data_IF_835007026125
#
_entry.id   IF_835007026125
#
_cell.length_a   1.000
_cell.length_b   1.000
_cell.length_c   1.000
_cell.angle_alpha   90.00
_cell.angle_beta   90.00
_cell.angle_gamma   90.00
#
_symmetry.space_group_name_H-M   'P 1'
#
loop_
_entity.id
_entity.type
_entity.pdbx_description
1 polymer ?
#
# COMPACT_ATOMS: atom_id res chain seq x y z
N UNK A 1 38.32 -56.34 -16.03
CA UNK A 1 38.44 -55.72 -17.48
C UNK A 1 38.95 -53.70 -17.80
N UNK A 2 40.09 -54.24 -17.98
CA UNK A 2 40.88 -52.91 -18.31
C UNK A 2 40.27 -51.39 -17.72
N UNK A 3 41.32 -50.57 -17.06
CA UNK A 3 42.12 -49.61 -17.01
C UNK A 3 41.78 -48.64 -17.24
N UNK A 4 42.24 -47.52 -16.10
CA UNK A 4 43.74 -47.63 -15.31
C UNK A 4 44.17 -46.24 -16.57
N UNK A 5 44.20 -44.67 -15.55
CA UNK A 5 45.20 -44.15 -16.09
C UNK A 5 45.57 -43.17 -14.71
N UNK A 6 46.79 -43.36 -13.97
CA UNK A 6 47.83 -42.30 -13.46
C UNK A 6 48.39 -42.20 -14.23
N UNK A 7 48.97 -40.81 -14.17
CA UNK A 7 50.46 -39.94 -14.20
C UNK A 7 50.22 -38.20 -14.05
N UNK A 8 50.92 -37.80 -13.01
CA UNK A 8 52.30 -37.85 -12.51
C UNK A 8 53.09 -36.51 -12.70
N UNK A 9 53.00 -35.22 -11.21
CA UNK A 9 53.71 -34.68 -10.79
C UNK A 9 54.58 -33.66 -11.31
N UNK A 10 54.19 -32.75 -10.98
CA UNK A 10 55.83 -31.54 -10.43
C UNK A 10 54.85 -30.15 -10.31
N UNK A 11 54.67 -29.60 -8.94
CA UNK A 11 55.20 -29.46 -8.06
C UNK A 11 55.86 -27.97 -7.98
N UNK A 12 55.39 -27.11 -6.82
CA UNK A 12 55.63 -26.05 -6.35
C UNK A 12 54.48 -25.58 -5.07
N UNK A 13 55.03 -25.52 -4.23
CA UNK A 13 54.41 -25.24 -2.44
C UNK A 13 54.32 -23.77 -3.05
N UNK A 14 53.41 -22.91 -2.10
CA UNK A 14 53.91 -21.87 -0.85
C UNK A 14 52.79 -21.75 -0.06
N UNK A 15 52.31 -21.67 0.92
CA UNK A 15 52.07 -21.44 2.05
C UNK A 15 50.67 -21.07 2.32
N UNK A 16 49.54 -21.87 3.19
CA UNK A 16 49.13 -22.47 4.34
C UNK A 16 48.33 -20.88 4.81
N UNK A 17 47.37 -21.23 5.86
CA UNK A 17 46.83 -20.78 6.50
C UNK A 17 44.95 -21.09 7.15
N UNK A 18 44.86 -22.20 7.56
CA UNK A 18 43.95 -22.89 7.91
C UNK A 18 44.11 -22.11 9.71
N UNK A 19 42.21 -21.99 9.75
CA UNK A 19 41.92 -21.43 11.48
C UNK A 19 40.32 -21.61 11.59
N UNK A 20 39.49 -22.38 11.48
CA UNK A 20 38.20 -22.55 12.21
C UNK A 20 37.92 -22.22 13.31
N UNK A 21 36.68 -21.75 13.63
CA UNK A 21 36.17 -21.52 14.88
C UNK A 21 36.59 -22.26 15.91
N UNK A 22 36.58 -21.53 17.39
CA UNK A 22 36.56 -22.39 18.64
C UNK A 22 35.57 -21.62 19.50
N UNK A 23 34.44 -22.48 19.85
CA UNK A 23 33.89 -21.97 20.63
C UNK A 23 34.06 -21.71 21.83
N UNK A 24 34.41 -21.23 22.69
CA UNK A 24 34.33 -21.01 24.25
C UNK A 24 33.37 -19.86 25.34
N UNK A 25 32.66 -20.62 25.87
CA UNK A 25 31.79 -20.25 26.37
C UNK A 25 32.77 -19.63 28.43
N UNK A 26 32.99 -18.55 28.14
CA UNK A 26 33.53 -18.07 29.70
C UNK A 26 33.76 -16.89 29.65
N UNK A 27 33.32 -16.13 31.02
CA UNK A 27 33.53 -15.23 31.49
C UNK A 27 32.88 -13.50 30.71
N UNK A 28 32.30 -12.99 31.13
CA UNK A 28 32.40 -11.50 31.00
C UNK A 28 33.53 -10.69 31.51
N UNK A 29 34.64 -10.21 31.24
CA UNK A 29 35.70 -9.33 31.24
C UNK A 29 35.13 -7.80 30.74
N UNK A 30 34.40 -7.20 31.11
CA UNK A 30 34.33 -5.87 30.74
C UNK A 30 35.68 -5.52 30.32
N UNK A 31 36.23 -5.50 29.39
CA UNK A 31 37.28 -4.96 28.74
C UNK A 31 37.19 -3.18 28.88
N UNK A 32 38.07 -2.40 29.90
CA UNK A 32 37.54 -0.98 29.50
C UNK A 32 38.11 -0.66 28.18
N UNK A 33 37.42 -0.53 27.48
CA UNK A 33 37.97 -0.24 25.97
C UNK A 33 38.82 1.32 25.53
N UNK A 34 39.64 0.66 25.33
CA UNK A 34 40.83 1.72 24.89
C UNK A 34 40.61 2.46 24.17
N UNK A 35 40.27 4.15 23.93
CA UNK A 35 39.33 4.83 22.96
C UNK A 35 40.45 5.00 21.52
N UNK A 36 39.75 5.16 20.64
CA UNK A 36 40.56 5.47 19.17
C UNK A 36 41.46 6.13 18.76
N UNK A 37 42.66 5.79 18.86
CA UNK A 37 43.70 6.18 18.40
C UNK A 37 44.22 7.87 17.83
N UNK A 38 43.21 7.55 16.64
CA UNK A 38 42.86 8.26 16.00
C UNK A 38 41.72 9.38 16.01
N UNK A 39 40.39 9.73 17.21
CA UNK A 39 39.79 9.89 17.85
C UNK A 39 39.91 10.84 18.67
N UNK A 40 40.61 11.82 19.29
CA UNK A 40 41.34 12.00 20.47
C UNK A 40 39.67 12.74 21.38
N UNK A 41 39.61 12.69 22.59
CA UNK A 41 38.45 13.68 23.01
C UNK A 41 38.17 14.92 22.72
N UNK A 42 39.01 15.57 21.89
CA UNK A 42 39.20 16.88 21.62
C UNK A 42 38.46 16.90 20.25
N UNK A 43 38.39 15.84 19.03
CA UNK A 43 37.50 15.36 18.46
C UNK A 43 35.74 15.70 18.15
N UNK A 44 35.49 16.45 17.04
CA UNK A 44 34.30 17.13 17.18
C UNK A 44 32.83 15.95 17.25
N UNK A 45 33.43 14.56 16.45
CA UNK A 45 32.43 12.96 16.88
C UNK A 45 32.89 12.18 18.19
N UNK A 46 34.10 12.78 18.76
CA UNK A 46 34.19 11.97 19.84
C UNK A 46 33.42 11.52 20.42
N UNK A 47 32.33 12.02 21.19
CA UNK A 47 31.44 11.37 22.14
C UNK A 47 30.25 10.77 21.62
N UNK A 48 30.17 11.21 19.97
CA UNK A 48 29.09 10.28 19.16
C UNK A 48 29.90 8.76 18.49
N UNK A 49 30.98 9.00 17.88
CA UNK A 49 31.65 7.38 17.83
C UNK A 49 31.71 6.93 19.22
N UNK A 50 32.15 7.26 20.40
CA UNK A 50 32.35 6.35 21.36
C UNK A 50 31.18 5.86 21.96
N UNK A 51 30.23 6.36 21.66
CA UNK A 51 28.81 6.23 22.18
C UNK A 51 28.21 4.97 21.28
N UNK A 52 28.52 4.87 19.48
CA UNK A 52 28.71 4.32 18.84
C UNK A 52 29.00 2.66 19.19
N UNK A 53 30.54 2.69 19.43
CA UNK A 53 31.03 2.18 19.76
C UNK A 53 30.87 1.29 21.00
N UNK A 54 30.37 1.93 22.06
CA UNK A 54 29.81 0.72 23.11
C UNK A 54 28.27 0.42 23.69
N UNK A 55 27.61 1.31 22.26
CA UNK A 55 26.28 0.48 21.82
C UNK A 55 26.56 -0.42 20.71
N UNK A 56 27.26 -1.06 20.42
CA UNK A 56 27.86 -2.09 19.19
C UNK A 56 27.42 -1.67 17.86
N UNK A 57 27.29 0.04 17.34
CA UNK A 57 27.06 0.11 16.47
C UNK A 57 27.81 0.00 15.30
N UNK A 58 29.45 0.40 15.59
CA UNK A 58 30.36 0.34 15.14
C UNK A 58 31.55 -0.04 15.67
N UNK A 59 32.15 -0.78 15.02
CA UNK A 59 33.52 -1.15 15.86
C UNK A 59 34.79 -0.56 15.08
N UNK A 60 36.19 -0.45 15.17
CA UNK A 60 37.72 -0.19 14.97
C UNK A 60 38.16 -0.67 14.33
N UNK A 61 38.77 -0.55 13.72
CA UNK A 61 39.91 -1.55 13.00
C UNK A 61 40.90 -2.19 14.09
N UNK A 62 41.65 -3.53 13.52
CA UNK A 62 42.61 -3.83 14.03
C UNK A 62 43.69 -3.09 14.83
N UNK A 63 44.15 -1.95 14.01
CA UNK A 63 45.15 -0.94 14.26
C UNK A 63 44.83 -0.40 15.10
N UNK A 64 43.52 -0.57 15.91
CA UNK A 64 43.20 0.25 16.79
C UNK A 64 42.90 1.81 16.26
N UNK A 65 42.42 2.15 14.97
CA UNK A 65 41.87 3.33 14.39
C UNK A 65 40.30 3.44 14.39
N UNK A 66 39.62 4.46 14.38
CA UNK A 66 38.35 4.10 14.03
C UNK A 66 38.43 5.07 12.31
N UNK A 67 39.33 5.68 11.80
CA UNK A 67 39.35 6.04 10.22
C UNK A 67 38.09 6.84 10.25
N UNK A 68 38.13 8.13 11.43
CA UNK A 68 36.84 8.83 11.24
C UNK A 68 36.45 9.72 9.94
N UNK A 69 37.29 10.08 9.00
CA UNK A 69 37.25 11.09 7.44
C UNK A 69 36.97 9.73 6.33
N UNK A 70 37.33 8.16 6.34
CA UNK A 70 36.26 7.60 5.32
C UNK A 70 35.67 7.41 5.01
N UNK A 71 35.05 8.13 4.20
CA UNK A 71 33.70 7.37 3.70
C UNK A 71 32.92 6.03 3.82
N UNK A 72 31.98 6.23 4.00
CA UNK A 72 30.95 4.65 4.53
C UNK A 72 30.30 3.99 2.98
N UNK A 73 30.40 2.93 2.68
CA UNK A 73 28.77 2.39 2.25
C UNK A 73 27.54 2.14 2.39
N UNK A 74 26.96 2.32 1.20
CA UNK A 74 25.51 1.97 1.67
C UNK A 74 25.08 0.62 2.42
N UNK A 75 25.60 -0.20 2.43
CA UNK A 75 25.59 -1.60 3.03
C UNK A 75 26.08 -1.20 4.29
N UNK A 76 27.41 -0.41 5.05
CA UNK A 76 27.86 0.28 5.92
C UNK A 76 26.48 0.27 6.63
N UNK A 77 26.60 1.79 5.95
CA UNK A 77 25.59 2.79 6.43
C UNK A 77 23.92 1.97 7.29
N UNK A 78 23.63 1.20 6.20
CA UNK A 78 22.52 0.35 6.58
C UNK A 78 22.62 -0.60 7.98
N UNK A 79 23.72 -1.26 7.86
CA UNK A 79 24.31 -2.49 8.92
C UNK A 79 23.97 -0.90 10.33
N UNK A 80 24.67 0.11 10.35
CA UNK A 80 25.13 0.50 11.18
C UNK A 80 23.49 1.19 12.27
N UNK A 81 22.81 2.09 11.10
CA UNK A 81 20.94 1.86 11.71
C UNK A 81 20.59 0.69 11.94
N UNK A 82 20.31 -0.36 11.51
CA UNK A 82 19.88 -1.39 12.21
C UNK A 82 20.33 -1.86 13.37
N UNK A 83 21.74 -1.60 13.80
CA UNK A 83 22.58 -2.11 14.91
C UNK A 83 22.61 -1.13 15.96
N UNK A 84 21.78 0.34 15.56
CA UNK A 84 21.57 1.27 16.32
C UNK A 84 19.97 0.79 17.22
N UNK A 85 19.57 -0.29 17.15
CA UNK A 85 18.22 -0.59 17.23
C UNK A 85 17.80 -1.91 17.55
N UNK A 86 18.63 -3.16 18.21
CA UNK A 86 19.35 -4.14 18.49
C UNK A 86 17.38 -4.40 19.01
N UNK A 87 16.57 -4.12 19.16
CA UNK A 87 15.31 -5.19 19.04
C UNK A 87 15.14 -5.27 17.89
N UNK A 88 15.44 -4.78 16.54
CA UNK A 88 15.05 -5.06 15.00
C UNK A 88 16.00 -6.83 14.91
N UNK A 89 15.02 -7.56 15.04
CA UNK A 89 15.77 -9.42 14.88
C UNK A 89 16.02 -9.64 13.28
N UNK A 90 16.99 -9.49 13.14
CA UNK A 90 17.24 -10.21 11.76
C UNK A 90 17.32 -11.79 11.34
N UNK A 91 16.72 -11.80 10.67
CA UNK A 91 17.24 -13.62 9.96
C UNK A 91 18.50 -13.96 9.99
N UNK A 92 18.94 -15.06 10.29
CA UNK A 92 20.77 -15.20 9.89
C UNK A 92 20.54 -15.17 8.54
N UNK A 93 21.59 -15.06 7.70
CA UNK A 93 21.87 -15.23 6.37
C UNK A 93 21.97 -16.72 6.11
N UNK A 94 21.36 -17.00 4.94
CA UNK A 94 20.97 -18.14 4.67
C UNK A 94 22.16 -18.85 3.72
N UNK A 95 22.90 -19.45 4.01
CA UNK A 95 23.77 -20.46 2.83
C UNK A 95 24.91 -19.00 2.51
N UNK A 96 25.39 -19.12 1.54
CA UNK A 96 26.25 -18.40 0.89
C UNK A 96 25.88 -17.06 0.61
N UNK A 97 25.03 -16.27 0.98
CA UNK A 97 24.83 -14.73 0.78
C UNK A 97 26.12 -13.69 1.46
N UNK A 98 25.67 -12.85 0.93
CA UNK A 98 26.64 -11.69 1.30
C UNK A 98 26.26 -11.25 2.24
N UNK A 99 27.39 -10.20 3.52
CA UNK A 99 27.08 -10.15 4.85
C UNK A 99 25.97 -8.87 4.71
N UNK A 100 25.76 -8.69 4.02
CA UNK A 100 25.32 -7.41 4.10
C UNK A 100 23.47 -7.83 3.23
N UNK A 101 23.25 -8.75 3.02
CA UNK A 101 21.52 -9.17 2.60
C UNK A 101 21.23 -9.42 3.80
N UNK A 102 21.18 -9.80 4.91
CA UNK A 102 20.19 -10.21 5.67
C UNK A 102 19.06 -8.53 6.38
N UNK A 103 19.93 -7.00 5.86
CA UNK A 103 20.09 -5.86 6.18
C UNK A 103 19.04 -5.50 5.02
N UNK A 104 19.45 -5.46 3.58
CA UNK A 104 19.03 -5.67 2.59
C UNK A 104 17.39 -6.14 2.21
N UNK A 105 17.47 -6.97 3.01
CA UNK A 105 16.08 -7.87 2.59
C UNK A 105 15.18 -6.85 3.84
N UNK A 106 15.62 -6.55 4.67
CA UNK A 106 14.82 -5.95 5.90
C UNK A 106 14.48 -4.99 4.82
N UNK A 107 15.63 -3.69 4.33
CA UNK A 107 15.00 -3.01 3.55
C UNK A 107 14.51 -2.92 2.50
N UNK A 108 14.05 -3.71 2.01
CA UNK A 108 13.01 -4.25 0.81
C UNK A 108 11.83 -4.49 1.61
N UNK A 109 11.86 -5.11 2.33
CA UNK A 109 10.48 -5.77 3.66
C UNK A 109 9.71 -4.30 4.22
N UNK A 110 10.79 -3.33 4.63
CA UNK A 110 10.36 -2.29 5.21
C UNK A 110 9.96 -1.31 3.89
N UNK A 111 10.58 -0.92 2.58
CA UNK A 111 10.73 -0.15 1.68
C UNK A 111 11.49 0.97 1.63
N UNK A 112 12.54 0.65 2.26
CA UNK A 112 13.27 1.74 2.88
C UNK A 112 14.61 2.26 1.59
N UNK A 113 14.63 3.27 1.16
CA UNK A 113 15.30 3.57 -0.11
C UNK A 113 16.69 3.39 -0.18
N UNK A 114 16.81 2.43 -0.19
CA UNK A 114 18.55 1.71 -0.86
C UNK A 114 18.41 1.65 -2.02
N UNK A 115 19.60 1.21 -2.89
CA UNK A 115 20.03 1.43 -3.97
C UNK A 115 20.27 0.07 -4.74
N UNK A 116 21.04 -0.47 -5.67
CA UNK A 116 21.28 -1.35 -6.23
C UNK A 116 22.78 -1.74 -5.54
N UNK A 117 23.42 -0.55 -5.39
CA UNK A 117 24.84 -0.42 -5.37
C UNK A 117 25.28 -0.48 -3.29
N UNK A 118 25.40 -1.88 -2.81
CA UNK A 118 25.70 -1.58 -1.67
C UNK A 118 27.15 -1.54 -1.82
N UNK A 119 27.96 -1.71 -1.89
CA UNK A 119 29.30 -1.28 -1.98
C UNK A 119 29.64 0.34 -2.47
N UNK A 120 29.19 1.44 -2.84
CA UNK A 120 29.47 2.00 -3.18
C UNK A 120 29.26 2.80 -2.07
N UNK A 121 30.22 4.54 -1.81
CA UNK A 121 29.69 5.54 -0.87
C UNK A 121 28.49 5.88 -1.34
N UNK A 122 27.49 6.02 0.28
CA UNK A 122 26.80 6.69 0.63
C UNK A 122 26.61 8.04 0.46
N UNK A 123 25.24 8.57 -0.14
CA UNK A 123 25.46 10.09 -0.23
C UNK A 123 24.87 10.66 0.76
N UNK A 124 24.93 12.02 1.23
CA UNK A 124 24.08 12.60 2.53
C UNK A 124 22.44 12.68 2.12
N UNK A 125 22.21 12.82 1.04
CA UNK A 125 20.67 12.98 0.44
C UNK A 125 20.20 11.36 1.02
N UNK A 126 21.10 10.61 0.50
CA UNK A 126 20.54 8.97 0.44
C UNK A 126 20.51 8.34 1.85
N UNK A 127 21.19 9.16 3.04
CA UNK A 127 20.87 9.17 4.46
C UNK A 127 20.11 9.97 4.69
N UNK A 128 19.58 10.60 4.35
CA UNK A 128 18.37 11.80 5.18
C UNK A 128 17.08 10.91 4.85
N UNK A 129 16.84 10.09 2.98
CA UNK A 129 15.94 9.61 2.99
C UNK A 129 15.73 8.03 3.85
N UNK A 130 16.84 7.25 3.98
CA UNK A 130 16.86 6.25 5.02
C UNK A 130 16.58 7.08 6.36
N UNK A 131 17.01 7.82 6.73
CA UNK A 131 16.76 8.10 8.44
C UNK A 131 14.81 8.33 8.13
N UNK A 132 14.16 9.10 6.93
CA UNK A 132 13.21 9.80 7.03
C UNK A 132 11.87 8.36 7.24
N UNK A 133 12.60 7.45 5.74
CA UNK A 133 11.60 5.70 5.80
C UNK A 133 11.84 5.22 7.08
N UNK A 134 12.95 5.63 7.84
CA UNK A 134 13.27 4.85 9.28
C UNK A 134 11.87 4.92 10.25
N UNK A 135 11.52 6.19 10.11
CA UNK A 135 10.76 6.48 10.92
C UNK A 135 9.13 7.07 9.74
N UNK A 136 9.19 6.16 9.05
CA UNK A 136 7.61 5.72 7.88
C UNK A 136 7.54 6.67 7.64
N UNK A 137 8.28 7.81 6.74
CA UNK A 137 8.08 8.78 5.94
C UNK A 137 8.95 7.95 4.15
N UNK A 138 8.23 8.39 3.14
CA UNK A 138 8.84 8.21 2.02
C UNK A 138 8.56 9.85 1.44
N UNK A 139 9.56 10.14 1.38
CA UNK A 139 10.11 11.48 0.76
C UNK A 139 10.93 11.80 -0.03
N UNK A 140 11.07 12.42 -1.19
CA UNK A 140 12.12 12.55 -2.24
C UNK A 140 12.97 13.15 -1.63
N UNK A 141 14.29 13.47 -1.82
CA UNK A 141 15.85 13.71 -1.64
C UNK A 141 15.55 14.90 -0.72
N UNK A 142 15.47 15.91 -1.40
CA UNK A 142 15.12 17.39 -1.09
C UNK A 142 14.22 17.49 0.18
N UNK A 143 12.71 16.86 0.16
CA UNK A 143 11.87 16.83 1.29
C UNK A 143 12.59 15.91 2.56
N UNK A 144 13.20 14.80 1.95
CA UNK A 144 14.28 14.42 3.07
C UNK A 144 15.11 15.09 3.79
N UNK A 145 15.84 15.93 3.05
CA UNK A 145 16.81 16.63 3.64
C UNK A 145 15.99 17.93 4.82
N UNK A 146 15.33 18.33 4.35
CA UNK A 146 14.41 19.67 5.24
C UNK A 146 13.62 18.95 6.59
N UNK A 147 13.14 17.84 6.41
CA UNK A 147 12.70 16.78 7.15
C UNK A 147 13.76 16.28 8.39
N UNK A 148 15.13 16.01 8.11
CA UNK A 148 16.56 15.88 9.05
C UNK A 148 16.97 17.17 9.78
N UNK A 149 16.80 17.95 8.68
CA UNK A 149 17.08 19.50 9.35
C UNK A 149 16.21 19.96 10.16
N UNK A 150 14.99 19.96 9.73
CA UNK A 150 13.59 20.67 10.77
C UNK A 150 13.23 19.34 11.73
N UNK A 151 14.01 18.30 12.13
CA UNK A 151 14.23 17.25 13.53
C UNK A 151 15.25 17.64 14.10
N UNK A 152 16.38 18.54 13.56
CA UNK A 152 16.99 19.12 14.71
C UNK A 152 18.45 18.06 14.31
N UNK A 153 18.25 17.23 12.90
CA UNK A 153 18.80 15.61 13.28
C UNK A 153 20.12 16.16 12.47
N UNK A 154 20.31 17.05 11.64
CA UNK A 154 21.35 17.51 10.77
C UNK A 154 21.32 19.43 11.14
N UNK A 155 22.59 20.16 10.87
CA UNK A 155 22.56 21.30 10.42
C UNK A 155 23.29 21.83 9.05
N UNK A 156 23.48 20.75 8.42
CA UNK A 156 24.03 21.30 7.45
C UNK A 156 25.54 21.44 7.52
N UNK A 157 26.36 21.44 5.95
CA UNK A 157 27.69 21.58 5.94
C UNK A 157 28.28 23.48 5.75
N UNK A 158 27.49 23.82 5.17
CA UNK A 158 27.24 25.71 4.93
C UNK A 158 26.03 26.20 5.34
N UNK A 159 24.64 25.39 5.56
CA UNK A 159 23.71 26.02 5.60
C UNK A 159 22.97 24.88 6.41
N UNK A 160 21.80 25.59 6.62
CA UNK A 160 20.64 24.81 7.33
C UNK A 160 19.43 24.65 6.40
N UNK A 161 19.75 24.26 4.95
CA UNK A 161 18.94 24.91 3.52
C UNK A 161 18.94 23.74 2.63
N UNK A 162 18.38 23.18 2.25
CA UNK A 162 19.11 22.08 1.27
C UNK A 162 20.52 22.26 0.43
N UNK A 163 20.72 22.88 0.26
CA UNK A 163 22.40 23.03 -0.63
C UNK A 163 23.36 23.30 0.17
N UNK A 164 22.94 24.37 1.77
CA UNK A 164 23.94 23.87 2.67
C UNK A 164 24.19 22.47 3.01
N UNK A 165 23.32 21.94 3.20
CA UNK A 165 23.37 20.09 3.42
C UNK A 165 24.11 19.49 2.81
N UNK A 166 24.07 19.76 1.79
CA UNK A 166 24.81 19.28 0.42
C UNK A 166 24.64 17.51 0.72
N UNK A 167 23.34 17.34 -0.53
CA UNK A 167 22.80 16.03 -0.79
C UNK A 167 23.96 14.93 -1.28
N UNK A 168 24.74 15.38 -2.05
CA UNK A 168 25.49 14.61 -2.81
C UNK A 168 27.23 13.92 -2.52
N UNK A 169 27.46 15.02 -1.44
CA UNK A 169 28.11 14.46 -0.52
C UNK A 169 28.20 13.54 -0.13
N UNK A 170 29.15 12.51 -0.29
CA UNK A 170 29.78 11.19 0.60
C UNK A 170 29.90 11.39 1.85
N UNK A 171 29.38 10.55 2.36
CA UNK A 171 29.31 10.51 4.38
C UNK A 171 30.11 10.06 5.05
N UNK A 172 30.88 10.78 5.43
CA UNK A 172 32.50 10.05 6.40
C UNK A 172 31.62 8.95 7.78
N UNK A 173 32.48 8.14 8.18
CA UNK A 173 32.40 7.08 9.20
C UNK A 173 31.55 8.16 10.46
N UNK A 174 32.79 9.36 10.84
CA UNK A 174 32.04 10.57 11.83
C UNK A 174 30.81 10.58 11.73
N UNK A 175 30.52 11.18 10.20
CA UNK A 175 29.26 11.97 9.65
C UNK A 175 27.91 11.29 10.09
N UNK A 176 28.54 9.61 9.79
CA UNK A 176 27.32 8.56 10.23
C UNK A 176 27.13 8.61 11.20
N UNK A 177 27.78 8.32 12.42
CA UNK A 177 27.77 8.51 13.83
C UNK A 177 27.04 9.40 14.13
N UNK A 178 27.61 10.68 14.04
CA UNK A 178 26.50 11.71 14.16
C UNK A 178 24.83 12.05 13.57
N UNK A 179 24.82 11.27 12.59
CA UNK A 179 23.56 10.85 12.39
C UNK A 179 22.73 10.31 12.89
N UNK A 180 23.22 8.64 13.29
CA UNK A 180 22.33 8.04 13.93
C UNK A 180 22.58 8.24 15.16
N UNK A 181 23.12 8.94 16.03
CA UNK A 181 23.12 9.54 17.26
C UNK A 181 22.54 10.34 17.41
N UNK A 182 22.37 11.51 16.91
CA UNK A 182 20.53 12.36 17.08
C UNK A 182 19.65 11.23 16.83
N UNK A 183 19.55 10.50 15.85
CA UNK A 183 18.25 10.02 15.32
C UNK A 183 18.16 8.95 16.49
N UNK A 184 18.42 8.70 17.02
CA UNK A 184 18.53 8.15 18.36
C UNK A 184 17.96 8.74 19.79
N UNK A 185 18.74 9.82 19.97
CA UNK A 185 18.58 10.86 21.24
C UNK A 185 17.41 11.90 20.96
N UNK A 186 17.00 11.89 19.73
CA UNK A 186 16.13 13.58 19.52
C UNK A 186 14.60 12.63 18.87
N UNK A 187 14.75 11.93 18.48
CA UNK A 187 13.49 10.81 18.21
C UNK A 187 12.86 9.37 19.41
N UNK A 188 11.44 10.17 19.50
CA UNK A 188 10.99 8.66 20.37
C UNK A 188 11.75 7.29 19.80
N UNK A 189 11.93 6.67 20.40
CA UNK A 189 12.58 5.05 20.68
C UNK A 189 11.53 4.70 19.51
N UNK A 190 11.84 3.70 18.40
CA UNK A 190 11.21 3.01 18.01
C UNK A 190 11.02 1.86 18.80
N UNK A 191 10.44 1.79 19.81
CA UNK A 191 10.01 0.04 20.35
C UNK A 191 9.01 -0.75 19.16
N UNK A 192 9.52 -1.80 19.10
CA UNK A 192 8.76 -3.27 18.66
C UNK A 192 9.24 -2.67 17.03
N UNK A 193 9.09 -4.25 16.19
CA UNK A 193 8.25 -4.17 15.24
C UNK A 193 7.22 -3.83 15.18
N UNK A 194 6.45 -3.77 15.81
CA UNK A 194 4.72 -3.38 15.79
C UNK A 194 4.65 -1.68 15.71
N UNK A 195 5.69 -0.64 16.23
CA UNK A 195 6.30 0.90 15.45
C UNK A 195 6.44 0.42 14.24
N UNK A 196 6.52 -0.45 13.26
CA UNK A 196 6.30 -0.23 12.31
C UNK A 196 5.13 -0.07 11.39
N UNK A 197 4.57 0.24 12.22
CA UNK A 197 2.77 0.68 11.28
C UNK A 197 2.48 1.75 11.80
N UNK A 198 2.43 2.35 11.03
CA UNK A 198 1.67 3.73 9.69
C UNK A 198 1.00 2.88 9.25
N UNK A 199 0.23 2.02 8.97
CA UNK A 199 -0.38 1.66 7.90
C UNK A 199 -1.67 2.37 8.05
N UNK A 200 -1.91 2.78 6.65
CA UNK A 200 -3.69 3.10 6.40
C UNK A 200 -4.24 2.05 6.75
N UNK A 201 -5.36 2.05 8.08
CA UNK A 201 -6.35 0.93 8.09
C UNK A 201 -7.57 1.30 8.25
N UNK A 202 -8.51 0.38 8.11
CA UNK A 202 -9.79 0.39 7.91
C UNK A 202 -10.38 -0.31 9.37
N UNK A 203 -10.62 0.17 10.36
CA UNK A 203 -11.31 -0.53 11.13
C UNK A 203 -10.44 -1.29 12.01
N UNK A 204 -8.74 -0.61 11.96
CA UNK A 204 -8.25 -1.73 12.35
C UNK A 204 -7.21 -2.83 11.70
N UNK A 205 -7.85 -3.03 10.40
CA UNK A 205 -7.28 -4.04 9.46
C UNK A 205 -6.43 -2.89 8.42
N UNK A 206 -5.01 -3.64 7.85
CA UNK A 206 -3.71 -3.15 7.39
C UNK A 206 -3.66 -4.35 5.96
N UNK A 207 -3.17 -3.28 4.90
CA UNK A 207 -2.25 -4.51 4.00
C UNK A 207 -1.64 -5.28 4.44
N UNK A 208 -1.88 -6.84 4.33
CA UNK A 208 -0.80 -7.94 4.23
C UNK A 208 -0.71 -8.33 6.16
N UNK A 209 -2.45 -8.04 6.91
CA UNK A 209 -2.82 -8.49 7.76
C UNK A 209 -3.43 -9.90 7.22
N UNK A 210 -2.93 -10.95 8.17
CA UNK A 210 -4.11 -12.15 7.92
C UNK A 210 -5.37 -12.32 8.11
N UNK A 211 -6.05 -13.25 7.19
CA UNK A 211 -7.57 -13.96 7.64
C UNK A 211 -7.75 -14.21 8.91
N UNK A 212 -7.41 -14.48 9.86
CA UNK A 212 -7.54 -14.64 10.76
C UNK A 212 -7.79 -13.48 11.96
N UNK A 213 -6.43 -12.30 11.36
CA UNK A 213 -6.87 -11.01 12.28
C UNK A 213 -7.61 -10.08 11.78
N UNK A 214 -8.33 -10.39 10.36
CA UNK A 214 -9.44 -9.99 9.58
C UNK A 214 -10.90 -10.27 10.47
N UNK A 215 -10.96 -11.58 10.53
CA UNK A 215 -11.66 -12.36 11.65
C UNK A 215 -11.74 -11.61 12.89
N UNK A 216 -10.87 -11.77 13.60
CA UNK A 216 -10.93 -11.37 14.35
C UNK A 216 -11.19 -9.57 15.03
N UNK A 217 -10.71 -9.06 14.09
CA UNK A 217 -11.51 -7.54 14.46
C UNK A 217 -12.94 -7.36 13.84
N UNK A 218 -12.71 -7.66 12.69
CA UNK A 218 -14.41 -7.73 12.42
C UNK A 218 -15.66 -8.79 12.15
N UNK A 219 -15.23 -9.86 12.49
CA UNK A 219 -16.10 -10.83 12.82
C UNK A 219 -15.80 -11.78 11.64
N UNK A 220 -16.75 -12.62 10.78
CA UNK A 220 -17.54 -13.67 10.25
C UNK A 220 -17.60 -12.45 8.46
N UNK A 221 -17.36 -12.18 7.64
CA UNK A 221 -17.89 -11.76 6.74
C UNK A 221 -19.59 -12.71 5.98
N UNK A 222 -19.95 -11.60 5.80
CA UNK A 222 -21.05 -11.96 4.93
C UNK A 222 -21.37 -12.92 3.87
N UNK A 223 -20.31 -12.45 2.95
CA UNK A 223 -20.09 -13.02 1.62
C UNK A 223 -18.89 -12.64 1.25
N UNK A 224 -18.06 -13.93 0.64
CA UNK A 224 -16.54 -13.68 -0.40
C UNK A 224 -17.06 -14.02 -1.46
N UNK A 225 -16.17 -12.67 -2.22
CA UNK A 225 -16.94 -12.53 -3.69
C UNK A 225 -15.89 -12.81 -4.78
N UNK A 226 -15.82 -13.57 -5.47
CA UNK A 226 -14.66 -14.14 -6.33
C UNK A 226 -14.28 -12.77 -7.51
N UNK A 227 -13.22 -12.12 -7.60
CA UNK A 227 -12.84 -11.21 -8.93
C UNK A 227 -12.01 -12.08 -9.74
N UNK A 228 -12.09 -11.26 -10.88
CA UNK A 228 -11.24 -12.20 -11.88
C UNK A 228 -9.69 -11.59 -11.80
N UNK A 229 -9.77 -10.50 -11.10
CA UNK A 229 -7.89 -9.78 -11.14
C UNK A 229 -7.17 -10.42 -9.89
N UNK A 230 -7.89 -11.93 -9.49
CA UNK A 230 -7.22 -12.62 -8.88
C UNK A 230 -7.07 -12.68 -6.61
N UNK A 231 -7.93 -11.64 -6.60
CA UNK A 231 -8.40 -11.71 -5.33
C UNK A 231 -9.84 -12.15 -4.85
N UNK A 232 -10.51 -12.43 -3.71
CA UNK A 232 -11.48 -12.53 -3.22
C UNK A 232 -11.84 -10.92 -2.20
N UNK A 233 -13.25 -10.85 -2.42
CA UNK A 233 -13.52 -9.80 -1.50
C UNK A 233 -14.35 -10.33 -0.59
N UNK A 234 -13.89 -10.06 0.67
CA UNK A 234 -14.66 -10.22 1.96
C UNK A 234 -15.61 -9.28 2.24
N UNK A 235 -16.55 -9.33 2.25
CA UNK A 235 -17.80 -8.68 1.72
C UNK A 235 -18.65 -8.16 3.59
N UNK A 236 -18.29 -6.99 3.90
CA UNK A 236 -19.05 -7.11 5.87
C UNK A 236 -19.79 -6.01 5.01
N UNK A 237 -21.50 -6.30 4.82
CA UNK A 237 -22.51 -5.48 4.36
C UNK A 237 -23.87 -5.72 5.59
N UNK A 238 -23.43 -6.36 6.60
CA UNK A 238 -24.46 -6.09 7.67
C UNK A 238 -25.09 -4.83 8.51
N UNK A 239 -23.79 -4.16 8.12
CA UNK A 239 -24.44 -2.22 8.35
C UNK A 239 -23.79 -1.90 7.41
N UNK A 240 -24.57 -1.26 6.69
CA UNK A 240 -24.34 -0.21 5.76
C UNK A 240 -23.43 1.14 5.68
N UNK A 241 -23.56 1.36 7.06
CA UNK A 241 -22.96 2.63 8.02
C UNK A 241 -21.60 2.22 7.90
N UNK A 242 -21.22 1.22 7.94
CA UNK A 242 -20.01 0.82 7.98
C UNK A 242 -19.49 -0.55 6.57
N UNK A 243 -20.15 -0.28 6.09
CA UNK A 243 -19.49 -1.12 4.54
C UNK A 243 -18.25 -1.19 4.23
N UNK A 244 -17.91 -2.34 4.37
CA UNK A 244 -16.43 -2.27 4.13
C UNK A 244 -16.28 -3.53 3.53
N UNK A 245 -14.85 -3.77 2.20
CA UNK A 245 -14.48 -4.69 1.50
C UNK A 245 -13.29 -5.18 1.92
N UNK A 246 -12.60 -6.23 2.11
CA UNK A 246 -11.12 -6.60 2.67
C UNK A 246 -10.83 -7.58 1.17
N UNK A 247 -9.90 -7.02 0.48
CA UNK A 247 -9.15 -7.82 -0.51
C UNK A 247 -8.20 -8.77 -0.22
N UNK A 248 -8.81 -9.85 -0.27
CA UNK A 248 -7.92 -11.36 0.10
C UNK A 248 -6.89 -11.96 -0.51
N UNK A 249 -5.92 -12.24 -0.72
CA UNK A 249 -4.57 -12.54 -2.07
C UNK A 249 -3.96 -13.94 -1.31
N UNK A 250 -3.66 -15.30 -1.37
CA UNK A 250 -3.27 -16.24 -0.57
C UNK A 250 -3.14 -16.03 1.02
N UNK A 251 -4.44 -15.75 1.41
CA UNK A 251 -4.56 -15.76 3.02
C UNK A 251 -4.18 -14.51 3.63
N UNK A 252 -3.68 -13.23 2.89
CA UNK A 252 -3.16 -12.24 3.08
C UNK A 252 -4.33 -10.95 2.66
N UNK A 253 -4.35 -10.05 3.29
CA UNK A 253 -5.24 -8.42 3.09
C UNK A 253 -3.99 -7.77 2.11
N UNK A 254 -5.03 -7.86 0.50
CA UNK A 254 -4.30 -6.83 -0.42
C UNK A 254 -5.06 -5.66 -0.87
N UNK A 255 -6.03 -5.56 -0.22
CA UNK A 255 -7.51 -4.37 -0.79
C UNK A 255 -8.14 -4.21 0.44
N UNK A 256 -8.62 -3.10 0.42
CA UNK A 256 -8.94 -2.62 1.90
C UNK A 256 -10.10 -1.68 0.73
N UNK A 257 -11.81 -1.50 0.80
CA UNK A 257 -12.47 -0.32 0.63
C UNK A 257 -13.63 -0.21 1.29
N UNK A 258 -13.66 1.61 1.61
CA UNK A 258 -14.60 1.74 2.48
C UNK A 258 -15.35 3.13 2.25
N UNK A 259 -16.38 3.54 2.55
CA UNK A 259 -17.05 4.96 2.36
C UNK A 259 -17.91 5.21 4.04
N UNK A 260 -16.73 4.80 4.51
CA UNK A 260 -17.04 5.48 5.92
C UNK A 260 -16.02 6.41 7.05
N UNK A 261 -16.10 6.67 8.65
CA UNK A 261 -15.40 7.26 8.79
C UNK A 261 -14.22 6.31 9.39
N UNK A 262 -14.00 5.30 9.22
CA UNK A 262 -13.04 4.44 10.67
C UNK A 262 -12.27 3.90 9.77
N UNK A 263 -11.64 5.10 9.38
CA UNK A 263 -9.94 5.11 8.63
C UNK A 263 -9.34 5.70 9.20
N UNK A 264 -8.16 5.55 9.61
CA UNK A 264 -6.85 5.17 10.16
C UNK A 264 -5.87 5.72 9.35
N UNK A 265 -5.34 7.35 8.86
CA UNK A 265 -4.02 8.05 8.18
C UNK A 265 -2.34 7.91 8.91
N UNK A 266 -1.74 7.32 9.41
CA UNK A 266 -0.43 7.42 9.56
C UNK A 266 -0.48 7.46 11.25
N UNK A 267 0.38 7.91 11.78
CA UNK A 267 0.85 7.48 12.95
C UNK A 267 0.33 9.09 14.11
N UNK A 268 -0.23 10.00 13.16
CA UNK A 268 -0.83 11.04 14.36
C UNK A 268 -2.27 11.18 13.59
N UNK A 269 -2.98 10.08 13.20
CA UNK A 269 -4.02 9.90 12.91
C UNK A 269 -5.03 10.85 12.67
N UNK A 270 -5.08 11.22 11.62
CA UNK A 270 -6.29 12.08 10.79
C UNK A 270 -7.31 11.24 10.45
N UNK A 271 -8.20 11.10 11.39
CA UNK A 271 -9.21 9.98 11.20
C UNK A 271 -10.41 10.41 10.26
N UNK A 272 -10.98 9.47 9.45
CA UNK A 272 -11.98 9.38 8.67
C UNK A 272 -11.66 9.98 7.50
N UNK A 273 -12.88 10.29 6.95
CA UNK A 273 -13.03 10.69 4.99
C UNK A 273 -12.50 12.38 5.18
N UNK A 274 -13.57 13.13 6.07
CA UNK A 274 -13.35 14.42 6.19
C UNK A 274 -12.09 15.09 6.78
N UNK A 275 -10.98 14.58 6.86
CA UNK A 275 -9.56 14.63 7.40
C UNK A 275 -9.05 14.76 6.17
N UNK A 276 -9.19 13.76 5.26
CA UNK A 276 -8.45 13.97 3.78
C UNK A 276 -8.78 14.89 2.76
N UNK A 277 -10.00 15.39 3.11
CA UNK A 277 -10.61 16.45 2.27
C UNK A 277 -9.90 17.78 2.27
N UNK A 278 -8.81 18.01 3.41
CA UNK A 278 -7.99 19.42 4.18
C UNK A 278 -6.96 18.64 3.21
N UNK A 279 -6.32 17.49 3.01
CA UNK A 279 -5.26 16.74 2.30
C UNK A 279 -5.32 16.88 0.94
N UNK A 280 -6.68 16.33 0.46
CA UNK A 280 -6.95 16.80 -1.14
C UNK A 280 -5.78 18.12 -2.00
N UNK A 281 -6.10 18.93 -1.58
CA UNK A 281 -5.08 20.48 -1.66
C UNK A 281 -4.43 20.10 -2.36
N UNK A 282 -3.24 19.12 -1.55
CA UNK A 282 -2.01 18.63 -1.46
C UNK A 282 -1.49 18.16 -2.63
N UNK A 283 -2.68 16.79 -3.01
CA UNK A 283 -2.62 16.20 -3.51
C UNK A 283 -3.32 16.47 -4.89
N UNK A 284 -4.08 16.79 -5.43
CA UNK A 284 -5.13 17.20 -6.70
C UNK A 284 -5.78 18.45 -6.41
N UNK A 285 -4.71 19.49 -7.99
CA UNK A 285 -5.62 20.96 -7.75
C UNK A 285 -6.84 20.90 -8.84
N UNK A 286 -7.81 21.24 -7.50
CA UNK A 286 -9.35 21.34 -7.48
C UNK A 286 -9.29 22.39 -8.95
N UNK A 287 -8.55 23.44 -9.39
CA UNK A 287 -8.84 23.92 -10.46
C UNK A 287 -8.73 23.15 -12.06
N UNK A 288 -8.49 21.89 -11.83
CA UNK A 288 -8.73 20.69 -13.01
C UNK A 288 -9.54 19.64 -12.95
N UNK A 289 -10.27 19.49 -13.49
CA UNK A 289 -11.67 18.30 -13.39
C UNK A 289 -10.55 17.04 -13.34
N UNK A 290 -10.64 16.01 -12.35
CA UNK A 290 -10.37 14.87 -12.02
C UNK A 290 -10.09 14.26 -13.60
N UNK A 291 -8.86 13.50 -14.03
CA UNK A 291 -9.57 12.55 -15.06
C UNK A 291 -10.12 11.62 -15.26
N UNK A 292 -10.62 10.95 -14.06
CA UNK A 292 -11.69 9.68 -13.73
C UNK A 292 -12.44 10.22 -12.15
N UNK A 293 -13.12 9.57 -11.58
CA UNK A 293 -14.39 9.94 -10.91
C UNK A 293 -13.44 9.76 -9.26
N UNK A 294 -12.01 9.61 -8.85
CA UNK A 294 -11.16 9.36 -8.18
C UNK A 294 -10.06 9.99 -8.32
N UNK A 295 -9.25 10.33 -7.40
CA UNK A 295 -7.83 11.08 -7.45
C UNK A 295 -6.66 9.71 -7.12
N UNK A 296 -5.76 9.58 -7.95
CA UNK A 296 -4.40 8.50 -7.39
C UNK A 296 -3.69 8.62 -7.14
N UNK A 297 -3.34 8.22 -5.65
CA UNK A 297 -2.07 8.66 -5.42
C UNK A 297 -1.31 7.37 -4.58
N UNK A 298 0.11 7.42 -4.43
CA UNK A 298 0.74 6.33 -4.12
C UNK A 298 1.14 6.64 -2.20
N UNK A 299 1.03 5.58 -1.82
CA UNK A 299 1.98 5.60 -0.23
C UNK A 299 3.14 5.47 -0.44
N UNK A 300 4.31 6.19 0.51
CA UNK A 300 5.46 5.60 0.89
C UNK A 300 5.69 4.05 0.80
N UNK A 301 4.62 3.38 1.15
CA UNK A 301 5.02 1.58 1.39
C UNK A 301 4.51 1.00 0.10
N UNK A 302 4.57 1.64 -1.03
CA UNK A 302 3.66 0.93 -2.67
C UNK A 302 2.56 0.49 -2.18
N UNK A 303 1.50 1.27 -1.54
CA UNK A 303 0.06 0.91 -1.96
C UNK A 303 -0.43 1.83 -3.19
N UNK A 304 -1.24 1.88 -3.54
CA UNK A 304 -2.19 2.16 -4.48
C UNK A 304 -3.28 2.79 -3.54
N UNK A 305 -3.62 4.25 -3.74
CA UNK A 305 -4.45 4.93 -3.02
C UNK A 305 -5.24 5.87 -3.52
N UNK A 306 -7.04 5.14 -3.94
CA UNK A 306 -7.86 5.94 -4.86
C UNK A 306 -8.67 6.39 -3.80
N UNK A 307 -8.95 7.61 -3.95
CA UNK A 307 -9.96 8.47 -3.44
C UNK A 307 -10.72 8.86 -4.00
N UNK A 308 -12.17 8.48 -3.99
CA UNK A 308 -13.18 8.83 -4.81
C UNK A 308 -14.26 10.07 -4.33
N UNK A 309 -14.37 10.84 -5.02
CA UNK A 309 -15.02 11.81 -4.84
C UNK A 309 -16.40 12.07 -5.50
N UNK A 310 -16.98 12.80 -4.49
CA UNK A 310 -18.35 13.11 -4.69
C UNK A 310 -18.93 14.93 -5.08
N UNK A 311 -18.51 14.78 -6.73
CA UNK A 311 -18.49 15.87 -7.13
C UNK A 311 -19.76 16.84 -7.43
N UNK A 312 -20.97 16.47 -6.45
CA UNK A 312 -22.38 16.84 -6.29
C UNK A 312 -22.02 17.55 -4.84
N UNK A 313 -21.46 17.17 -3.80
CA UNK A 313 -20.59 17.18 -3.15
C UNK A 313 -19.54 18.16 -2.24
N UNK A 314 -18.97 19.09 -3.76
CA UNK A 314 -17.66 19.52 -3.49
C UNK A 314 -16.69 18.95 -3.42
N UNK A 315 -16.17 18.20 -4.26
CA UNK A 315 -15.44 16.91 -4.20
C UNK A 315 -14.98 16.55 -2.97
N UNK A 316 -16.23 16.54 -2.12
CA UNK A 316 -15.79 15.36 -0.77
C UNK A 316 -15.41 14.12 -0.93
N UNK A 317 -14.01 13.50 -0.06
CA UNK A 317 -13.89 12.17 -0.69
C UNK A 317 -14.99 11.42 0.06
N UNK A 318 -15.31 10.28 -1.00
CA UNK A 318 -16.73 9.75 -0.33
C UNK A 318 -16.44 8.32 -0.03
N UNK A 319 -15.38 7.62 -0.66
CA UNK A 319 -14.70 6.44 -0.46
C UNK A 319 -13.36 6.67 -0.71
N UNK A 320 -13.02 5.34 -0.44
CA UNK A 320 -11.11 4.97 -0.32
C UNK A 320 -10.98 3.74 -0.78
N UNK A 321 -10.04 3.15 -1.81
CA UNK A 321 -9.55 1.99 -2.20
C UNK A 321 -8.19 2.11 -2.05
N UNK A 322 -8.22 1.10 -0.87
CA UNK A 322 -6.19 1.00 -0.83
C UNK A 322 -5.51 -0.44 -1.36
N UNK A 323 -4.86 -0.74 -2.16
CA UNK A 323 -4.56 -2.13 -3.01
C UNK A 323 -2.84 -1.84 -2.60
N UNK A 324 -2.83 -3.17 -2.26
CA UNK A 324 -1.50 -3.48 -2.72
C UNK A 324 -0.64 -3.56 -3.85
N UNK A 325 0.60 -2.21 -4.25
CA UNK A 325 1.07 -1.98 -5.33
C UNK A 325 2.03 -3.48 -5.95
N UNK A 326 2.36 -4.44 -5.47
CA UNK A 326 3.13 -5.14 -6.04
C UNK A 326 1.75 -6.46 -6.62
N UNK A 327 0.92 -6.56 -5.69
CA UNK A 327 -0.41 -7.31 -6.22
C UNK A 327 -0.70 -6.59 -7.15
N UNK A 328 -0.96 -5.48 -7.46
CA UNK A 328 -1.56 -5.11 -8.14
C UNK A 328 -1.07 -5.46 -9.67
N UNK A 329 -0.05 -4.94 -9.79
CA UNK A 329 1.32 -4.69 -10.33
C UNK A 329 1.89 -6.05 -11.10
N UNK A 330 1.65 -7.30 -9.96
CA UNK A 330 2.33 -8.60 -10.97
C UNK A 330 0.76 -9.13 -11.44
N UNK A 331 -0.25 -8.68 -10.97
CA UNK A 331 -1.56 -9.23 -11.33
C UNK A 331 -2.28 -9.45 -12.63
N UNK A 332 -3.02 -10.47 -13.27
CA UNK A 332 -3.43 -10.40 -14.86
C UNK A 332 -4.53 -10.62 -14.34
N UNK A 333 -5.55 -9.69 -14.85
CA UNK A 333 -6.96 -9.66 -15.43
C UNK A 333 -6.87 -11.38 -16.41
N UNK A 334 -7.87 -11.84 -15.47
CA UNK A 334 -8.54 -12.91 -16.14
C UNK A 334 -10.00 -12.75 -16.51
N UNK A 335 -10.41 -13.59 -17.93
CA UNK A 335 -11.87 -13.59 -17.93
C UNK A 335 -12.89 -13.53 -17.04
N UNK A 336 -13.37 -12.86 -16.84
CA UNK A 336 -14.36 -13.33 -15.92
C UNK A 336 -15.83 -14.37 -16.46
N UNK A 337 -15.99 -14.88 -14.76
CA UNK A 337 -16.45 -16.28 -14.75
C UNK A 337 -18.36 -15.75 -14.31
N UNK A 338 -19.09 -16.39 -14.72
CA UNK A 338 -20.31 -16.10 -13.98
C UNK A 338 -20.47 -16.00 -12.39
N UNK A 339 -19.67 -16.71 -11.89
CA UNK A 339 -19.45 -16.01 -10.72
C UNK A 339 -19.42 -14.67 -10.06
N UNK A 340 -17.68 -14.70 -10.57
CA UNK A 340 -17.44 -12.81 -10.55
C UNK A 340 -18.36 -12.26 -10.95
N UNK A 341 -19.04 -12.16 -12.36
CA UNK A 341 -20.04 -11.43 -12.70
C UNK A 341 -21.08 -11.04 -11.51
N UNK A 342 -21.39 -12.23 -10.88
CA UNK A 342 -22.84 -12.41 -10.14
C UNK A 342 -21.58 -11.60 -8.79
N UNK A 343 -20.78 -11.57 -8.20
CA UNK A 343 -20.33 -11.21 -7.22
C UNK A 343 -20.47 -9.15 -7.71
N UNK A 344 -19.67 -9.04 -8.86
CA UNK A 344 -20.40 -7.59 -9.51
C UNK A 344 -21.14 -7.47 -9.10
N UNK A 345 -22.48 -8.02 -9.62
CA UNK A 345 -23.79 -7.49 -9.57
C UNK A 345 -24.57 -7.51 -7.85
N UNK A 346 -23.43 -7.77 -6.67
CA UNK A 346 -24.02 -7.91 -5.49
C UNK A 346 -23.32 -6.68 -4.77
N UNK A 347 -22.35 -6.79 -5.38
CA UNK A 347 -21.05 -5.73 -4.96
C UNK A 347 -21.80 -4.07 -5.25
N UNK A 348 -22.61 -4.12 -6.29
CA UNK A 348 -23.04 -2.86 -6.80
C UNK A 348 -24.01 -2.37 -6.00
N UNK A 349 -25.19 -3.70 -5.77
CA UNK A 349 -26.20 -3.77 -4.74
C UNK A 349 -26.00 -2.85 -3.47
N UNK A 350 -24.65 -3.76 -3.10
CA UNK A 350 -24.12 -3.03 -1.62
C UNK A 350 -23.52 -1.62 -1.53
N UNK A 351 -23.13 -1.24 -2.53
CA UNK A 351 -22.61 0.42 -2.88
C UNK A 351 -23.47 1.20 -2.95
N UNK A 352 -24.74 0.93 -3.88
CA UNK A 352 -26.07 1.64 -3.88
C UNK A 352 -26.42 1.69 -2.36
N UNK A 353 -26.78 0.69 -1.88
CA UNK A 353 -27.57 0.55 -0.58
C UNK A 353 -26.43 1.42 0.64
N UNK A 354 -24.96 1.34 0.90
CA UNK A 354 -23.91 1.86 1.36
C UNK A 354 -24.16 3.19 1.49
N UNK A 355 -24.29 3.66 0.02
CA UNK A 355 -24.61 5.42 -0.47
C UNK A 355 -26.04 6.06 0.22
N UNK A 356 -27.23 5.10 -0.45
CA UNK A 356 -28.28 5.14 -0.02
C UNK A 356 -28.06 5.38 1.59
N UNK A 357 -27.69 4.74 2.33
CA UNK A 357 -27.47 5.11 3.82
C UNK A 357 -27.01 5.84 4.72
N UNK A 358 -25.54 6.02 3.72
CA UNK A 358 -25.13 7.41 3.85
C UNK A 358 -25.97 8.88 4.05
N UNK A 359 -26.72 8.93 3.00
CA UNK A 359 -27.42 10.02 2.28
C UNK A 359 -29.00 9.69 3.48
N UNK A 360 -29.11 9.07 4.34
CA UNK A 360 -30.00 8.72 5.36
C UNK A 360 -31.73 8.30 4.75
N UNK A 361 -31.60 7.29 3.59
CA UNK A 361 -32.21 6.60 3.31
C UNK A 361 -32.11 4.89 3.31
N UNK A 362 -33.38 4.43 3.50
CA UNK A 362 -33.60 3.00 3.27
C UNK A 362 -32.91 1.95 2.33
N UNK A 363 -32.53 1.13 2.58
CA UNK A 363 -31.77 0.16 1.51
C UNK A 363 -33.03 -0.50 0.65
N UNK A 364 -32.38 -0.55 -0.59
CA UNK A 364 -33.35 -1.47 -1.52
C UNK A 364 -32.56 -3.11 -1.62
N UNK A 365 -33.96 -3.86 -1.72
CA UNK A 365 -33.99 -5.08 -1.45
C UNK A 365 -33.64 -5.83 -3.06
N UNK A 366 -32.84 -7.03 -2.73
CA UNK A 366 -32.48 -7.82 -4.15
C UNK A 366 -34.01 -8.21 -4.45
N UNK A 367 -33.49 -8.58 -6.23
CA UNK A 367 -34.86 -9.06 -6.97
C UNK A 367 -34.31 -9.77 -7.97
N UNK A 368 -34.13 -11.06 -7.87
CA UNK A 368 -33.32 -11.69 -8.77
C UNK A 368 -33.88 -11.86 -10.16
N UNK A 369 -35.57 -11.62 -10.37
CA UNK A 369 -36.34 -11.54 -11.72
C UNK A 369 -35.76 -10.15 -12.28
N UNK A 370 -35.86 -9.30 -11.72
CA UNK A 370 -34.95 -7.45 -12.28
C UNK A 370 -33.66 -7.72 -12.64
N UNK A 371 -32.75 -8.46 -11.95
CA UNK A 371 -31.38 -8.82 -12.04
C UNK A 371 -31.10 -9.26 -13.56
N UNK A 372 -32.20 -10.75 -13.61
CA UNK A 372 -31.96 -11.22 -15.18
C UNK A 372 -32.49 -10.11 -16.58
N UNK A 373 -33.44 -9.43 -16.10
CA UNK A 373 -34.23 -8.24 -17.22
C UNK A 373 -32.83 -7.21 -17.10
N UNK A 374 -32.13 -7.02 -16.23
CA UNK A 374 -30.90 -6.15 -16.36
C UNK A 374 -29.74 -6.78 -16.95
N UNK A 375 -29.33 -7.72 -16.89
CA UNK A 375 -28.23 -8.70 -17.54
C UNK A 375 -28.74 -9.15 -18.84
N UNK A 376 -29.81 -8.67 -19.57
CA UNK A 376 -30.47 -9.14 -20.74
C UNK A 376 -30.02 -7.87 -21.29
N UNK A 377 -30.34 -6.60 -20.67
CA UNK A 377 -30.12 -5.12 -21.78
C UNK A 377 -28.55 -5.43 -21.78
N UNK A 378 -27.84 -5.26 -20.62
CA UNK A 378 -26.56 -5.46 -20.85
C UNK A 378 -25.50 -6.30 -21.93
N UNK A 379 -25.82 -7.81 -21.71
CA UNK A 379 -25.94 -8.12 -22.67
C UNK A 379 -26.32 -8.02 -24.60
N UNK A 380 -27.78 -7.43 -24.44
CA UNK A 380 -28.26 -6.74 -25.41
C UNK A 380 -27.44 -5.47 -25.94
N UNK A 381 -27.09 -4.77 -25.34
CA UNK A 381 -25.61 -3.55 -25.62
C UNK A 381 -24.96 -4.10 -25.99
N UNK A 382 -23.94 -4.82 -25.54
CA UNK A 382 -23.17 -5.63 -25.86
C UNK A 382 -22.80 -6.41 -27.33
N UNK A 383 -23.91 -6.66 -27.62
CA UNK A 383 -24.23 -8.12 -28.39
C UNK A 383 -24.88 -6.85 -29.62
N UNK A 384 -25.36 -6.11 -29.87
CA UNK A 384 -25.60 -5.15 -30.81
C UNK A 384 -24.56 -3.52 -30.77
N UNK A 385 -24.09 -3.53 -30.16
CA UNK A 385 -23.08 -2.13 -30.06
C UNK A 385 -24.34 -0.63 -30.54
N UNK A 386 -24.92 -0.79 -28.92
CA UNK A 386 -25.37 0.38 -28.64
C UNK A 386 -25.44 0.46 -26.91
N UNK A 387 -25.49 1.84 -26.57
CA UNK A 387 -25.41 2.16 -25.56
C UNK A 387 -26.60 3.21 -25.29
N UNK A 388 -27.52 2.37 -24.97
CA UNK A 388 -29.20 3.36 -24.73
C UNK A 388 -29.48 2.73 -23.56
N UNK A 389 -30.51 3.67 -22.90
CA UNK A 389 -31.63 3.35 -22.18
C UNK A 389 -32.84 2.64 -22.53
N UNK A 390 -33.36 2.88 -24.03
CA UNK A 390 -34.43 2.16 -24.77
C UNK A 390 -33.67 0.81 -25.37
N UNK A 391 -33.65 -0.12 -25.50
CA UNK A 391 -33.21 -1.21 -26.72
C UNK A 391 -34.11 -0.78 -28.28
N UNK A 392 -33.22 -1.14 -29.11
CA UNK A 392 -33.30 -1.07 -30.77
C UNK A 392 -34.64 -0.98 -31.10
N UNK A 393 -35.76 -2.05 -30.41
CA UNK A 393 -36.98 -2.06 -30.40
C UNK A 393 -37.84 -1.06 -29.91
N UNK A 394 -37.25 0.13 -29.32
CA UNK A 394 -37.78 1.04 -28.43
C UNK A 394 -38.27 0.73 -27.66
N UNK A 395 -37.56 -0.58 -26.35
CA UNK A 395 -38.61 -0.86 -25.44
C UNK A 395 -37.38 -0.07 -24.19
N UNK A 396 -38.04 0.47 -23.04
CA UNK A 396 -38.02 0.96 -22.17
C UNK A 396 -37.45 -0.51 -20.63
N UNK A 397 -36.69 0.28 -19.77
CA UNK A 397 -36.79 -0.73 -18.75
C UNK A 397 -38.41 -0.89 -18.61
N UNK A 398 -38.57 -0.20 -18.30
CA UNK A 398 -40.25 -0.54 -17.57
C UNK A 398 -41.05 -1.78 -18.33
N UNK A 399 -40.85 -1.32 -20.07
CA UNK A 399 -41.34 -2.63 -20.81
C UNK A 399 -40.72 -3.91 -20.76
N UNK A 400 -39.59 -3.94 -20.50
CA UNK A 400 -38.60 -5.43 -20.60
C UNK A 400 -38.85 -5.91 -19.22
N UNK A 401 -38.90 -4.86 -18.26
CA UNK A 401 -39.15 -5.54 -16.78
C UNK A 401 -40.72 -5.92 -16.80
N UNK A 402 -42.03 -5.31 -17.80
CA UNK A 402 -42.80 -6.14 -17.85
C UNK A 402 -43.39 -7.06 -18.52
N UNK A 403 -42.30 -7.50 -19.91
CA UNK A 403 -42.37 -8.62 -20.68
C UNK A 403 -41.86 -9.44 -19.99
N UNK A 404 -41.04 -9.97 -19.05
CA UNK A 404 -40.92 -10.59 -18.07
C UNK A 404 -41.44 -11.07 -17.13
N UNK A 405 -42.31 -11.05 -17.08
CA UNK A 405 -43.83 -10.76 -15.72
C UNK A 405 -43.50 -10.41 -14.42
N UNK A 406 -42.37 -9.34 -14.63
CA UNK A 406 -42.63 -8.59 -13.24
C UNK A 406 -44.18 -7.50 -13.54
N UNK A 407 -45.27 -7.92 -12.33
CA UNK A 407 -46.48 -7.38 -12.69
C UNK A 407 -45.62 -5.81 -12.41
N UNK A 408 -46.62 -4.50 -12.59
CA UNK A 408 -46.80 -3.59 -12.36
C UNK A 408 -46.10 -3.04 -10.93
N UNK A 409 -46.02 -1.81 -11.59
CA UNK A 409 -45.02 -1.40 -10.30
C UNK A 409 -45.38 1.07 -10.16
N UNK A 410 -45.78 0.74 -9.00
CA UNK A 410 -45.78 2.52 -8.31
C UNK A 410 -44.58 3.41 -9.00
N UNK A 411 -43.65 2.79 -9.45
CA UNK A 411 -42.39 4.35 -9.47
C UNK A 411 -40.63 2.86 -10.13
N UNK A 412 -40.26 3.26 -11.48
CA UNK A 412 -39.60 2.53 -11.76
C UNK A 412 -38.07 3.03 -12.29
N UNK A 413 -36.77 3.31 -12.45
CA UNK A 413 -35.65 3.66 -12.95
C UNK A 413 -35.07 3.16 -13.33
N UNK A 414 -33.65 3.01 -13.83
CA UNK A 414 -32.76 2.50 -14.68
C UNK A 414 -31.53 3.47 -15.01
N UNK A 415 -30.08 2.54 -14.39
CA UNK A 415 -28.89 3.31 -14.55
C UNK A 415 -28.14 2.67 -15.62
N UNK A 416 -27.57 2.81 -16.63
CA UNK A 416 -26.48 1.94 -17.18
C UNK A 416 -24.94 2.64 -17.47
N UNK A 417 -24.39 1.46 -17.43
CA UNK A 417 -22.65 2.06 -17.24
C UNK A 417 -21.91 0.92 -18.03
N UNK A 418 -20.42 1.08 -18.96
CA UNK A 418 -19.97 0.56 -19.78
C UNK A 418 -18.46 1.38 -19.29
N UNK A 419 -17.90 0.04 -19.83
CA UNK A 419 -16.21 0.47 -19.82
C UNK A 419 -15.71 0.79 -18.33
N UNK A 420 -15.91 0.49 -17.16
CA UNK A 420 -15.78 0.27 -15.69
C UNK A 420 -15.22 -0.86 -15.67
N UNK A 421 -13.94 -0.95 -14.93
CA UNK A 421 -13.05 -1.77 -14.79
C UNK A 421 -13.55 -2.88 -13.64
N UNK A 422 -14.60 -2.68 -12.57
CA UNK A 422 -15.15 -3.08 -11.77
C UNK A 422 -16.42 -2.56 -10.47
N UNK A 423 -17.03 -3.30 -9.90
CA UNK A 423 -18.30 -2.41 -9.32
C UNK A 423 -18.28 -1.39 -9.10
N UNK A 424 -16.68 -1.02 -8.16
CA UNK A 424 -16.70 0.63 -7.08
C UNK A 424 -16.28 1.25 -8.57
N UNK A 425 -15.82 1.61 -9.29
CA UNK A 425 -15.54 2.30 -10.50
C UNK A 425 -16.72 2.39 -10.94
N UNK A 426 -17.51 1.32 -11.34
CA UNK A 426 -19.07 1.64 -12.18
C UNK A 426 -19.84 2.39 -11.24
N UNK A 427 -19.98 1.94 -10.09
CA UNK A 427 -20.53 3.20 -8.52
C UNK A 427 -20.72 4.44 -8.42
N UNK A 428 -19.05 4.65 -8.51
CA UNK A 428 -19.12 6.13 -8.29
C UNK A 428 -18.86 7.33 -9.81
N UNK A 429 -18.74 6.20 -10.67
CA UNK A 429 -19.29 6.92 -12.26
C UNK A 429 -20.80 6.91 -12.36
N UNK A 430 -21.89 6.51 -11.89
CA UNK A 430 -23.23 6.30 -11.48
C UNK A 430 -23.56 7.60 -10.49
N UNK A 431 -22.94 7.76 -9.04
CA UNK A 431 -23.07 8.66 -8.47
C UNK A 431 -22.53 9.83 -8.63
N UNK A 432 -21.82 10.45 -9.26
CA UNK A 432 -20.81 11.66 -10.14
C UNK A 432 -21.82 11.83 -11.52
N UNK A 433 -22.76 11.08 -12.28
CA UNK A 433 -23.53 11.63 -13.42
C UNK A 433 -24.87 11.79 -12.49
N UNK A 434 -25.37 13.28 -11.92
CA UNK A 434 -26.74 13.74 -11.55
C UNK A 434 -28.10 13.20 -11.76
N UNK A 435 -28.31 12.43 -13.03
CA UNK A 435 -29.57 11.54 -13.32
C UNK A 435 -29.71 10.44 -12.90
N UNK A 436 -28.03 9.63 -12.92
CA UNK A 436 -27.99 8.22 -12.47
C UNK A 436 -28.05 8.29 -10.90
N UNK A 437 -27.54 9.15 -10.38
CA UNK A 437 -27.69 10.19 -8.91
C UNK A 437 -28.78 9.77 -8.28
N UNK A 438 -29.50 10.64 -8.36
CA UNK A 438 -31.35 10.71 -8.89
C UNK A 438 -31.62 9.39 -8.67
N UNK A 439 -31.78 8.09 -9.30
CA UNK A 439 -32.34 7.00 -9.36
C UNK A 439 -31.86 6.20 -7.85
N UNK A 440 -30.34 6.21 -7.53
CA UNK A 440 -29.97 5.68 -6.52
C UNK A 440 -29.84 6.30 -4.80
N UNK A 441 -31.08 7.54 -5.56
CA UNK A 441 -31.36 8.61 -4.33
C UNK A 441 -32.93 8.52 -3.63
N UNK A 442 -33.49 8.01 -5.53
CA UNK A 442 -35.00 8.14 -4.94
C UNK A 442 -35.78 7.57 -3.96
N UNK A 443 -36.84 7.83 -2.97
CA UNK A 443 -36.85 7.42 -1.56
C UNK A 443 -38.07 6.34 -1.97
N UNK A 444 -38.84 6.73 -2.98
CA UNK A 444 -40.00 5.36 -3.80
C UNK A 444 -39.33 4.38 -3.90
N UNK A 445 -38.10 4.09 -4.81
CA UNK A 445 -37.82 2.92 -5.00
C UNK A 445 -37.72 1.80 -3.42
N UNK A 446 -38.16 0.53 -3.46
CA UNK A 446 -37.56 0.04 -2.46
C UNK A 446 -37.31 -1.64 -2.93
N UNK A 447 -36.56 -2.15 -4.46
CA UNK A 447 -36.20 -3.06 -4.92
C UNK A 447 -34.79 -2.59 -5.70
N UNK A 448 -33.63 -3.41 -6.36
CA UNK A 448 -32.86 -3.03 -7.37
C UNK A 448 -32.54 -4.72 -7.36
N UNK A 449 -32.52 -4.43 -9.40
CA UNK A 449 -31.87 -5.65 -9.59
C UNK A 449 -30.96 -5.19 -10.64
N UNK A 450 -29.39 -5.85 -10.07
CA UNK A 450 -28.10 -5.48 -11.33
C UNK A 450 -27.59 -6.39 -12.14
N UNK A 451 -27.33 -6.18 -13.33
CA UNK A 451 -26.51 -6.92 -14.24
C UNK A 451 -25.34 -6.31 -14.77
N UNK A 452 -24.73 -7.28 -14.68
CA UNK A 452 -23.28 -7.50 -15.20
C UNK A 452 -22.89 -8.14 -16.26
N UNK A 453 -22.13 -7.83 -17.41
CA UNK A 453 -22.17 -8.55 -18.68
C UNK A 453 -20.32 -8.24 -18.78
N UNK A 454 -19.22 -9.13 -19.78
CA UNK A 454 -18.26 -8.54 -20.53
C UNK A 454 -19.10 -7.99 -21.81
N UNK A 455 -17.89 -7.65 -22.20
CA UNK A 455 -18.26 -6.99 -23.88
C UNK A 455 -17.57 -7.99 -24.78
N UNK A 456 -18.08 -8.32 -25.64
CA UNK A 456 -17.39 -9.12 -27.20
C UNK A 456 -16.40 -8.65 -27.38
N UNK A 457 -15.67 -9.12 -28.41
CA UNK A 457 -14.11 -8.70 -28.63
C UNK A 457 -14.90 -7.58 -30.05
N UNK A 458 -15.81 -7.94 -30.58
CA UNK A 458 -17.04 -6.83 -31.16
C UNK A 458 -17.22 -5.91 -30.40
N UNK A 459 -17.55 -5.72 -29.13
CA UNK A 459 -18.37 -4.88 -28.30
C UNK A 459 -17.54 -3.52 -27.95
N UNK A 460 -17.85 -2.54 -28.51
CA UNK A 460 -17.76 -0.97 -27.97
C UNK A 460 -17.07 -1.05 -26.88
N UNK A 461 -17.56 -1.52 -25.96
CA UNK A 461 -16.78 -1.80 -24.47
C UNK A 461 -16.68 -2.59 -23.85
N UNK A 462 -15.22 -3.00 -23.08
CA UNK A 462 -14.79 -4.34 -22.10
C UNK A 462 -15.96 -5.07 -21.28
N UNK A 463 -17.11 -4.21 -20.65
CA UNK A 463 -18.26 -4.05 -19.63
C UNK A 463 -19.50 -3.31 -19.39
N UNK A 464 -20.26 -3.71 -19.39
CA UNK A 464 -21.55 -3.19 -19.43
C UNK A 464 -22.38 -3.62 -18.34
N UNK A 465 -22.95 -2.72 -17.40
CA UNK A 465 -23.68 -2.69 -16.04
C UNK A 465 -25.11 -2.25 -16.35
N UNK A 466 -26.09 -2.73 -15.72
CA UNK A 466 -27.71 -2.19 -15.65
C UNK A 466 -27.63 -2.30 -14.56
N UNK A 467 -28.53 -1.18 -13.44
CA UNK A 467 -29.28 -1.00 -12.47
C UNK A 467 -31.22 -0.69 -12.85
N UNK A 468 -32.15 -1.86 -12.45
CA UNK A 468 -32.88 -1.36 -12.63
C UNK A 468 -33.79 -1.64 -11.24
N UNK A 469 -34.29 -0.56 -10.97
CA UNK A 469 -34.81 0.08 -9.05
C UNK A 469 -36.49 -0.21 -9.76
N UNK A 470 -37.10 -0.33 -8.80
CA UNK A 470 -38.41 -0.28 -8.66
C UNK A 470 -38.56 -0.55 -7.70
N UNK A 471 -40.37 -0.53 -7.69
CA UNK A 471 -41.29 -0.13 -6.56
C UNK A 471 -42.38 -1.17 -6.78
N UNK A 472 -42.92 -2.85 -5.90
CA UNK A 472 -44.11 -2.97 -6.36
C UNK A 472 -45.26 -2.26 -6.55
N UNK A 473 -46.49 -2.27 -6.80
CA UNK A 473 -47.93 -1.88 -6.46
C UNK A 473 -48.19 -2.11 -5.52
#
# INVERSE_FOLDING_TARGET
>A
MKKGWKRGIRGLAILAGLGAAWLAAGSAVQAAGVDFKDVPASHWAYDKVMWAKNNGVTDGYPDGTFRPAQSVTEAEFLSMLVRAYPEIKLDAAKGQETWYTPYYNLAFELTWPVSDKPNEPITRGSVARLMAAFYGQSLGEDEAVQWVLAQGLAQGKSGAGVEGFAPKDAVSRAEAQTFLYRLKLTLPKATSPDLIKPEIQLQGVGIGDSTDRVIELLGEPARKDVTNYGLEWYIYNKDYKHYTQVGVADGKVVGLFGNHEEWQFGPEAEKGLETLRSSLAAIWDKSENPPREYVETYTPRGQYLNLYLDKHEKFRVDGVLLMDKKFTESNVYAPSTPESLKATEREILDLTNAFRVQKGLGVLSWNESVAEVARSHSKDMAERNYFEHDNPEGKSAGDRMMSRGIPQFRAWGENIAAGYLDAIDGHYGWLNSWGHRENMLEPAFTMLGVGAVDGLDSSDYDTYYTQNFYTPL
#
